data_IF_829715892269
#
_entry.id   IF_829715892269
#
_cell.length_a   1.000
_cell.length_b   1.000
_cell.length_c   1.000
_cell.angle_alpha   90.00
_cell.angle_beta   90.00
_cell.angle_gamma   90.00
#
_symmetry.space_group_name_H-M   'P 1'
#
loop_
_entity.id
_entity.type
_entity.pdbx_description
1 polymer ?
#
# COMPACT_ATOMS: atom_id res chain seq x y z
N UNK A 1 0.52 18.31 2.78
CA UNK A 1 -0.41 17.05 2.60
C UNK A 1 0.31 16.12 3.34
N UNK A 2 0.27 15.63 4.53
CA UNK A 2 1.00 14.44 5.05
C UNK A 2 0.14 13.27 4.57
N UNK A 3 0.61 12.89 2.38
CA UNK A 3 0.50 11.69 2.38
C UNK A 3 1.38 10.27 2.68
N UNK A 4 0.05 9.92 4.04
CA UNK A 4 1.03 8.61 4.59
C UNK A 4 0.61 7.30 3.54
N UNK A 5 0.46 7.31 2.20
CA UNK A 5 0.39 6.42 0.86
C UNK A 5 1.23 6.95 -0.21
N UNK A 6 2.55 5.85 -0.26
CA UNK A 6 3.11 6.16 -1.49
C UNK A 6 2.85 5.07 -2.69
N UNK A 7 2.67 5.45 -3.94
CA UNK A 7 2.80 4.47 -5.28
C UNK A 7 3.76 4.32 -5.67
N UNK A 8 4.17 3.24 -6.55
CA UNK A 8 5.52 3.22 -7.62
C UNK A 8 5.06 1.99 -8.29
N UNK A 9 4.92 2.18 -9.69
CA UNK A 9 5.13 1.69 -10.91
C UNK A 9 5.91 0.43 -10.86
N UNK A 10 4.71 -0.58 -10.48
CA UNK A 10 6.31 -2.12 -10.61
C UNK A 10 6.89 -2.22 -11.98
N UNK A 11 6.71 -1.85 -12.62
CA UNK A 11 7.36 -1.79 -14.19
C UNK A 11 9.08 -1.24 -14.05
N UNK A 12 8.71 -0.24 -13.38
CA UNK A 12 9.68 1.32 -13.26
C UNK A 12 10.81 1.16 -12.34
N UNK A 13 10.17 0.78 -10.81
CA UNK A 13 11.19 0.12 -9.80
C UNK A 13 12.33 -0.80 -10.27
N UNK A 14 13.14 -0.54 -9.26
CA UNK A 14 14.23 -1.65 -9.45
C UNK A 14 13.96 -2.64 -8.72
N UNK A 15 14.43 -4.19 -8.81
CA UNK A 15 13.94 -5.36 -8.44
C UNK A 15 14.44 -5.37 -6.93
N UNK A 16 15.72 -4.76 -6.37
CA UNK A 16 16.17 -4.80 -4.95
C UNK A 16 15.74 -3.33 -4.28
N UNK A 17 14.86 -2.54 -4.81
CA UNK A 17 14.49 -1.26 -4.44
C UNK A 17 13.82 -1.66 -3.01
N UNK A 18 12.36 -2.81 -3.07
CA UNK A 18 11.94 -2.82 -1.64
C UNK A 18 12.94 -3.53 -0.68
N UNK A 19 13.99 -4.17 -1.40
CA UNK A 19 14.49 -5.14 -0.13
C UNK A 19 15.42 -3.88 0.34
N UNK A 20 15.91 -3.11 -0.30
CA UNK A 20 17.04 -2.20 0.04
C UNK A 20 16.19 -1.06 0.78
N UNK A 21 15.12 -0.35 0.34
CA UNK A 21 14.49 0.32 1.33
C UNK A 21 13.97 -0.21 2.82
N UNK A 22 13.88 -1.61 2.79
CA UNK A 22 13.22 -2.54 3.83
C UNK A 22 14.61 -2.41 4.94
N UNK A 23 15.74 -2.80 4.38
CA UNK A 23 16.97 -2.92 5.30
C UNK A 23 17.24 -1.36 5.74
N UNK A 24 17.18 -0.25 5.18
CA UNK A 24 17.04 1.14 5.71
C UNK A 24 16.14 1.06 6.55
N UNK A 25 14.71 0.61 6.34
CA UNK A 25 13.60 0.99 7.59
C UNK A 25 13.87 0.34 8.99
N UNK A 26 14.89 -1.21 8.51
CA UNK A 26 15.17 -1.73 9.87
C UNK A 26 16.32 -1.54 10.59
N UNK A 27 16.67 -1.04 9.93
CA UNK A 27 18.28 -0.10 10.84
C UNK A 27 17.43 0.96 11.60
N UNK A 28 16.65 1.74 11.15
CA UNK A 28 16.32 2.70 11.73
C UNK A 28 15.26 2.30 12.65
N UNK A 29 15.08 1.34 13.25
CA UNK A 29 13.98 0.46 14.07
C UNK A 29 12.68 0.79 13.42
N UNK A 30 12.73 0.55 12.32
CA UNK A 30 11.01 0.65 11.54
C UNK A 30 10.36 -1.02 11.40
N UNK A 31 9.44 -1.13 11.82
CA UNK A 31 9.10 -2.26 11.58
C UNK A 31 8.51 -2.96 10.28
N UNK A 32 8.61 -3.51 9.81
CA UNK A 32 8.60 -3.69 7.85
C UNK A 32 7.85 -4.69 7.42
N UNK A 33 6.58 -4.36 7.29
CA UNK A 33 5.53 -5.89 6.76
C UNK A 33 5.25 -5.18 5.74
N UNK A 34 4.88 -7.01 5.13
CA UNK A 34 4.89 -7.29 3.43
C UNK A 34 3.43 -7.62 3.55
N UNK A 35 2.64 -7.53 2.11
CA UNK A 35 1.44 -8.19 1.68
C UNK A 35 1.86 -8.70 0.35
N UNK A 36 2.07 -9.34 -0.82
CA UNK A 36 1.69 -9.79 -2.02
C UNK A 36 0.30 -10.48 -2.25
N UNK A 37 -0.12 -9.28 -2.96
CA UNK A 37 -1.53 -9.25 -3.17
C UNK A 37 -1.68 -10.55 -4.72
N UNK A 38 -0.71 -10.75 -5.20
CA UNK A 38 -0.55 -11.93 -5.92
C UNK A 38 -0.62 -13.30 -5.58
N UNK A 39 -0.27 -13.56 -4.61
CA UNK A 39 -0.59 -15.14 -3.89
C UNK A 39 -1.84 -14.95 -3.73
N UNK A 40 -3.37 -14.32 -4.05
CA UNK A 40 -4.44 -14.42 -4.08
C UNK A 40 -5.63 -14.18 -4.53
N UNK A 41 -6.21 -14.73 -4.79
CA UNK A 41 -7.15 -14.24 -5.69
C UNK A 41 -8.29 -13.24 -5.98
N UNK A 42 -8.37 -12.85 -4.84
CA UNK A 42 -8.90 -11.54 -4.35
C UNK A 42 -8.40 -10.65 -2.99
N UNK A 43 -8.73 -9.12 -3.72
CA UNK A 43 -7.85 -8.30 -2.40
C UNK A 43 -8.75 -8.88 -0.80
N UNK A 44 -9.58 -8.96 -0.75
CA UNK A 44 -10.51 -9.50 0.30
C UNK A 44 -10.37 -10.26 0.74
N UNK A 45 -9.46 -11.64 0.01
CA UNK A 45 -8.56 -12.81 0.56
C UNK A 45 -7.47 -12.67 1.09
N UNK A 46 -6.82 -11.70 0.64
CA UNK A 46 -5.48 -11.17 0.86
C UNK A 46 -5.70 -10.32 2.39
N UNK A 47 -6.61 -9.38 2.39
CA UNK A 47 -6.25 -8.37 3.92
C UNK A 47 -7.76 -9.88 4.86
N UNK A 48 -7.90 -10.90 4.47
CA UNK A 48 -8.46 -11.80 5.60
C UNK A 48 -8.22 -13.16 5.86
N UNK A 49 -6.63 -12.98 5.37
CA UNK A 49 -5.68 -14.56 5.15
C UNK A 49 -4.72 -14.25 6.69
N UNK A 50 -5.11 -15.51 7.64
CA UNK A 50 -4.55 -15.28 8.77
C UNK A 50 -2.93 -15.49 8.99
N UNK A 51 -2.49 -15.82 7.90
CA UNK A 51 -0.88 -15.54 7.79
C UNK A 51 -0.39 -13.61 7.67
N UNK A 52 -1.66 -13.14 7.47
CA UNK A 52 -1.46 -11.95 6.70
C UNK A 52 -1.74 -10.93 8.07
N UNK A 53 -2.09 -11.17 9.76
CA UNK A 53 -2.55 -10.78 10.58
C UNK A 53 -1.74 -9.50 11.29
N UNK A 54 -0.48 -9.96 11.12
CA UNK A 54 0.64 -9.16 11.75
C UNK A 54 1.15 -7.40 10.66
N UNK A 55 0.34 -7.79 9.35
CA UNK A 55 0.32 -6.65 8.54
C UNK A 55 -1.04 -6.07 8.47
N UNK A 56 -2.10 -6.42 8.81
CA UNK A 56 -3.57 -5.93 9.52
C UNK A 56 -2.87 -5.54 11.21
N UNK A 57 -2.68 -5.56 11.74
CA UNK A 57 -2.39 -5.12 13.51
C UNK A 57 -1.32 -4.18 13.27
N UNK A 58 -0.05 -3.96 12.12
CA UNK A 58 0.52 -3.12 12.16
C UNK A 58 0.00 -1.57 11.11
N UNK A 59 -1.30 -2.27 10.20
CA UNK A 59 -2.52 -1.19 9.77
C UNK A 59 -3.19 -0.49 10.41
N UNK A 60 -3.61 -1.19 11.37
CA UNK A 60 -4.79 -0.65 12.60
C UNK A 60 -4.06 -0.21 14.07
N UNK A 61 -3.02 -0.67 14.62
CA UNK A 61 -2.59 0.16 15.89
C UNK A 61 -1.69 1.35 15.21
N UNK A 62 -0.85 1.47 14.28
CA UNK A 62 -0.22 2.21 14.20
C UNK A 62 0.74 3.20 15.26
N UNK A 63 0.53 2.62 16.38
CA UNK A 63 1.56 2.94 18.11
C UNK A 63 3.27 3.03 17.57
N UNK A 64 3.52 1.99 16.60
CA UNK A 64 4.52 1.96 16.25
C UNK A 64 5.14 2.48 14.58
N UNK A 65 6.22 2.49 14.66
CA UNK A 65 7.13 2.65 13.35
C UNK A 65 6.89 1.78 12.49
N UNK A 66 6.08 2.40 11.18
CA UNK A 66 5.99 0.98 10.36
C UNK A 66 5.97 0.93 8.71
N UNK A 67 6.54 0.17 8.61
CA UNK A 67 6.43 0.39 6.66
C UNK A 67 6.07 -0.74 5.93
N UNK A 68 4.95 -0.29 5.45
CA UNK A 68 3.84 -1.44 4.66
C UNK A 68 4.12 -1.26 3.11
N UNK A 69 4.26 -2.58 3.17
CA UNK A 69 4.50 -2.50 1.29
C UNK A 69 3.44 -3.81 0.71
N UNK A 70 2.40 -3.08 0.12
CA UNK A 70 1.65 -3.65 -0.65
C UNK A 70 1.78 -4.31 -1.78
N UNK A 71 2.03 -4.95 -2.08
CA UNK A 71 3.04 -5.69 -3.52
C UNK A 71 1.71 -6.03 -4.41
N UNK A 72 2.08 -5.92 -5.72
CA UNK A 72 1.71 -6.66 -6.63
C UNK A 72 -0.40 -6.54 -6.21
N UNK A 73 -0.51 -5.03 -5.86
CA UNK A 73 -1.62 -5.13 -5.33
C UNK A 73 -2.53 -4.52 -6.18
N UNK A 74 -2.73 -5.16 -7.92
CA UNK A 74 -3.78 -4.48 -8.84
C UNK A 74 -4.94 -5.03 -8.03
N UNK A 75 -5.14 -5.86 -7.39
CA UNK A 75 -6.76 -6.26 -7.52
C UNK A 75 -7.52 -5.43 -6.61
N UNK A 76 -6.85 -4.55 -5.75
CA UNK A 76 -7.19 -3.08 -5.39
C UNK A 76 -7.80 -1.98 -6.30
N UNK A 77 -7.43 -2.49 -7.26
CA UNK A 77 -7.67 -1.25 -8.12
C UNK A 77 -9.60 -1.01 -9.30
N UNK A 78 -9.95 -2.56 -8.82
CA UNK A 78 -11.51 -1.96 -9.70
C UNK A 78 -12.41 -1.49 -8.58
N UNK A 79 -13.54 -0.76 -9.00
CA UNK A 79 -14.12 0.14 -8.43
C UNK A 79 -14.58 -0.42 -7.35
N UNK A 80 -15.26 -1.55 -7.79
CA UNK A 80 -16.07 -2.45 -6.74
C UNK A 80 -15.95 -3.37 -5.86
N UNK A 81 -14.81 -3.09 -5.19
CA UNK A 81 -14.00 -3.40 -4.45
C UNK A 81 -14.68 -3.28 -2.65
N UNK A 82 -15.59 -3.51 -2.32
CA UNK A 82 -15.94 -2.77 -0.95
C UNK A 82 -15.09 -2.55 -0.04
N UNK A 83 -14.05 -3.55 0.17
CA UNK A 83 -13.18 -3.54 1.27
C UNK A 83 -11.91 -1.92 1.31
N UNK A 84 -11.95 -2.18 -0.50
CA UNK A 84 -10.81 -0.42 -0.46
C UNK A 84 -11.41 0.96 0.05
N UNK A 85 -12.51 0.48 0.06
CA UNK A 85 -13.58 2.29 1.31
C UNK A 85 -12.20 1.85 2.55
N UNK A 86 -12.94 0.88 3.29
CA UNK A 86 -12.47 0.15 4.44
C UNK A 86 -10.71 0.46 4.95
N UNK A 87 -10.30 -0.28 3.53
CA UNK A 87 -8.59 0.03 3.81
C UNK A 87 -8.25 1.83 3.39
N UNK A 88 -8.90 2.63 2.68
CA UNK A 88 -8.83 4.06 2.67
C UNK A 88 -9.10 4.50 3.79
N UNK A 89 -9.98 4.46 4.74
CA UNK A 89 -10.41 4.73 5.92
C UNK A 89 -9.25 4.45 6.56
N UNK A 90 -8.56 3.09 7.04
CA UNK A 90 -7.74 3.25 8.11
C UNK A 90 -6.62 3.75 7.62
N UNK A 91 -5.72 3.86 6.25
CA UNK A 91 -4.51 3.93 6.19
C UNK A 91 -4.84 6.08 6.33
N UNK A 92 -6.08 6.58 6.11
CA UNK A 92 -6.00 8.08 5.84
C UNK A 92 -6.71 8.73 6.89
N UNK A 93 -7.47 8.07 8.50
CA UNK A 93 -7.83 8.56 9.51
C UNK A 93 -7.07 8.41 10.95
N UNK A 94 -5.84 7.63 10.78
CA UNK A 94 -4.91 7.64 12.19
C UNK A 94 -4.79 8.73 12.53
N UNK A 95 -4.99 8.88 13.81
CA UNK A 95 -4.59 10.57 14.39
C UNK A 95 -2.59 10.28 14.63
N UNK A 96 -2.35 9.44 14.51
CA UNK A 96 -0.43 9.12 14.50
C UNK A 96 -0.06 8.61 12.87
N UNK A 97 0.97 9.49 12.88
CA UNK A 97 1.88 9.33 11.41
C UNK A 97 3.13 8.36 11.40
N UNK A 98 2.78 7.39 12.09
CA UNK A 98 4.14 6.42 12.30
C UNK A 98 3.90 5.29 11.58
N UNK A 99 3.24 5.26 10.70
CA UNK A 99 2.92 3.97 9.53
C UNK A 99 3.02 5.15 7.80
N UNK A 100 4.05 4.33 7.83
CA UNK A 100 4.18 4.79 5.88
C UNK A 100 3.62 3.53 5.17
N UNK A 101 2.52 3.49 3.79
CA UNK A 101 1.75 2.82 3.08
C UNK A 101 2.70 2.53 1.87
N UNK A 102 3.27 1.76 1.40
CA UNK A 102 3.52 1.61 -0.41
C UNK A 102 3.05 1.02 -1.16
N UNK A 103 2.22 1.17 -2.25
CA UNK A 103 1.43 0.74 -2.89
C UNK A 103 2.64 0.01 -4.34
N UNK A 104 2.88 -0.96 -5.13
CA UNK A 104 3.14 -1.44 -5.88
C UNK A 104 2.13 -1.95 -6.59
N UNK A 105 2.13 -1.33 -7.97
CA UNK A 105 1.34 -2.54 -8.97
C UNK A 105 1.29 -1.62 -10.16
N UNK A 106 0.74 -2.13 -10.81
CA UNK A 106 1.25 -2.03 -12.64
C UNK A 106 0.51 -0.28 -12.47
N UNK A 107 1.22 0.07 -13.77
CA UNK A 107 0.83 1.40 -13.97
C UNK A 107 -0.72 2.03 -13.87
N UNK A 108 -1.49 1.30 -15.27
CA UNK A 108 -2.97 0.50 -15.12
C UNK A 108 -3.95 0.94 -14.44
N UNK A 109 -3.33 -0.27 -12.69
CA UNK A 109 -4.05 0.31 -11.84
C UNK A 109 -3.65 1.05 -10.68
N UNK A 110 -2.48 1.28 -10.53
CA UNK A 110 -2.31 2.81 -9.90
C UNK A 110 -2.85 3.79 -10.66
N UNK A 111 -3.36 4.24 -12.04
CA UNK A 111 -3.89 5.40 -12.46
C UNK A 111 -5.87 4.77 -12.32
N UNK A 112 -6.39 3.49 -12.00
CA UNK A 112 -7.42 3.29 -11.52
C UNK A 112 -7.69 3.55 -10.10
N UNK A 113 -6.87 2.85 -9.21
CA UNK A 113 -6.87 3.53 -7.97
C UNK A 113 -6.65 5.01 -7.40
N UNK A 114 -6.27 5.73 -8.09
CA UNK A 114 -5.66 6.98 -7.34
C UNK A 114 -5.61 8.29 -8.33
N UNK A 115 -6.30 7.81 -9.55
CA UNK A 115 -6.17 9.21 -10.83
C UNK A 115 -7.81 8.96 -11.24
N UNK A 116 -8.41 8.24 -10.43
CA UNK A 116 -9.63 7.76 -10.81
C UNK A 116 -10.64 8.91 -9.89
N UNK A 117 -11.54 9.46 -10.18
CA UNK A 117 -12.37 10.48 -9.54
C UNK A 117 -13.44 9.68 -8.72
N UNK A 118 -14.02 8.36 -9.56
CA UNK A 118 -14.32 7.41 -8.13
C UNK A 118 -14.34 6.39 -7.28
N UNK A 119 -12.62 6.24 -7.39
CA UNK A 119 -12.01 5.16 -6.79
C UNK A 119 -11.84 6.00 -5.67
N UNK A 120 -12.04 4.83 -4.53
CA UNK A 120 -11.81 5.31 -2.97
C UNK A 120 -10.34 5.83 -2.78
N UNK A 121 -9.30 5.71 -3.03
CA UNK A 121 -8.31 6.21 -2.97
C UNK A 121 -7.49 7.22 -4.04
N UNK A 122 -8.72 8.06 -4.13
CA UNK A 122 -8.77 9.35 -5.38
C UNK A 122 -7.76 10.33 -5.17
N UNK A 123 -6.69 10.73 -5.41
CA UNK A 123 -5.73 11.48 -5.02
C UNK A 123 -5.45 11.45 -3.51
N UNK A 124 -5.12 10.34 -2.72
CA UNK A 124 -5.00 10.26 -1.34
C UNK A 124 -3.39 10.03 -1.59
N UNK A 125 -2.29 9.71 -2.07
CA UNK A 125 -0.64 8.92 -2.18
C UNK A 125 0.21 10.40 -2.74
N UNK A 126 1.26 10.14 -2.75
CA UNK A 126 2.35 10.50 -3.39
C UNK A 126 2.81 9.78 -4.36
N UNK A 127 3.64 10.19 -5.43
CA UNK A 127 3.95 9.39 -6.48
C UNK A 127 5.66 9.03 -6.32
N UNK A 128 5.71 7.44 -6.19
CA UNK A 128 7.35 7.74 -5.82
C UNK A 128 8.01 7.10 -7.76
N UNK A 129 7.15 7.18 -8.21
CA UNK A 129 7.13 6.87 -10.13
C UNK A 129 6.36 7.63 -10.65
N UNK A 130 6.90 8.47 -11.63
CA UNK A 130 6.24 8.94 -12.44
C UNK A 130 4.57 8.20 -13.14
N UNK A 131 4.34 9.33 -13.84
CA UNK A 131 2.98 8.18 -14.72
C UNK A 131 3.16 8.50 -16.06
N UNK A 132 5.13 8.95 -16.49
CA UNK A 132 5.09 9.37 -17.58
C UNK A 132 5.07 8.50 -18.55
N UNK A 133 4.42 8.65 -19.88
CA UNK A 133 4.64 7.44 -20.91
C UNK A 133 5.77 6.93 -21.53
#
# INVERSE_FOLDING_TARGET
>A
MDFRISAADSAVIHSDFIKHASILADKEGIDVHYLDFSEYDTAAAALSAKENSGFLEALEDGSKKSLLWFVNCDSLAPLNVAITYSLRTALTTRQTNNTQSVFIATKASLLMMFANREAPFYQSHFRLTGYSS
#
